data_IF_760487496416
#
_entry.id   IF_760487496416
#
_cell.length_a   1.000
_cell.length_b   1.000
_cell.length_c   1.000
_cell.angle_alpha   90.00
_cell.angle_beta   90.00
_cell.angle_gamma   90.00
#
_symmetry.space_group_name_H-M   'P 1'
#
loop_
_entity.id
_entity.type
_entity.pdbx_description
1 polymer ?
#
# COMPACT_ATOMS: atom_id res chain seq x y z
N UNK A 1 -29.86 33.34 -32.87
CA UNK A 1 -28.52 32.72 -32.71
C UNK A 1 -28.51 31.36 -32.02
N UNK A 2 -28.14 30.42 -32.46
CA UNK A 2 -28.29 28.82 -31.33
C UNK A 2 -28.19 29.19 -29.72
N UNK A 3 -27.08 29.95 -29.52
CA UNK A 3 -26.82 30.28 -27.93
C UNK A 3 -28.12 31.39 -27.48
N UNK A 4 -28.50 32.06 -28.10
CA UNK A 4 -29.74 32.75 -27.66
C UNK A 4 -30.86 31.96 -27.26
N UNK A 5 -31.20 30.76 -28.31
CA UNK A 5 -31.86 30.06 -27.83
C UNK A 5 -31.90 28.67 -26.55
N UNK A 6 -30.58 28.26 -26.51
CA UNK A 6 -30.06 27.54 -25.55
C UNK A 6 -30.75 28.53 -24.08
N UNK A 7 -29.96 30.06 -24.20
CA UNK A 7 -30.08 30.77 -22.97
C UNK A 7 -31.92 30.80 -22.51
N UNK A 8 -32.56 31.02 -23.38
CA UNK A 8 -33.98 31.24 -23.53
C UNK A 8 -34.71 30.00 -23.00
N UNK A 9 -34.23 28.67 -23.52
CA UNK A 9 -34.27 27.39 -23.37
C UNK A 9 -34.10 26.93 -21.42
N UNK A 10 -32.71 27.35 -21.23
CA UNK A 10 -32.29 27.51 -20.06
C UNK A 10 -33.17 27.92 -18.78
N UNK A 11 -33.59 29.57 -19.21
CA UNK A 11 -34.12 30.40 -18.72
C UNK A 11 -36.00 29.62 -18.08
N UNK A 12 -36.70 29.38 -19.05
CA UNK A 12 -37.76 28.38 -19.44
C UNK A 12 -37.67 26.99 -18.54
N UNK A 13 -36.41 26.25 -18.36
CA UNK A 13 -36.58 24.88 -17.57
C UNK A 13 -36.64 25.98 -16.12
N UNK A 14 -35.34 26.83 -15.52
CA UNK A 14 -35.70 27.55 -14.67
C UNK A 14 -36.92 27.88 -13.84
N UNK A 15 -37.48 28.71 -14.69
CA UNK A 15 -39.08 28.94 -14.59
C UNK A 15 -40.12 27.94 -13.84
N UNK A 16 -39.82 26.48 -14.43
CA UNK A 16 -41.04 25.80 -14.62
C UNK A 16 -40.29 24.55 -13.46
N UNK A 17 -38.64 24.66 -13.21
CA UNK A 17 -38.32 23.93 -12.28
C UNK A 17 -38.01 24.25 -10.92
N UNK A 18 -39.22 23.76 -9.90
CA UNK A 18 -38.75 23.87 -8.34
C UNK A 18 -37.73 23.70 -8.26
N UNK A 19 -36.86 24.58 -7.81
CA UNK A 19 -35.45 24.58 -7.17
C UNK A 19 -35.07 23.72 -6.10
N UNK A 20 -35.42 22.31 -6.46
CA UNK A 20 -34.46 21.42 -5.71
C UNK A 20 -32.94 21.24 -5.92
N UNK A 21 -32.46 21.38 -4.75
CA UNK A 21 -31.34 21.29 -4.53
C UNK A 21 -30.51 20.37 -5.44
N UNK A 22 -29.98 20.43 -6.72
CA UNK A 22 -29.26 19.24 -7.06
C UNK A 22 -28.85 18.33 -6.36
N UNK A 23 -28.55 16.98 -7.29
CA UNK A 23 -27.76 16.01 -6.39
C UNK A 23 -26.51 16.71 -6.04
N UNK A 24 -26.09 16.38 -4.42
CA UNK A 24 -24.60 17.09 -3.80
C UNK A 24 -23.61 16.73 -4.61
N UNK A 25 -22.38 17.18 -5.50
CA UNK A 25 -21.44 16.62 -6.10
C UNK A 25 -20.53 16.14 -4.90
N UNK A 26 -20.68 14.75 -5.09
CA UNK A 26 -19.60 13.91 -3.49
C UNK A 26 -17.86 13.88 -4.33
N UNK A 27 -17.31 14.94 -3.81
CA UNK A 27 -15.76 14.83 -3.98
C UNK A 27 -15.33 14.56 -2.98
N UNK A 28 -14.08 13.71 -3.71
CA UNK A 28 -12.60 13.52 -2.26
C UNK A 28 -12.25 14.39 -1.51
N UNK A 29 -11.82 14.74 -0.32
CA UNK A 29 -11.87 15.75 0.62
C UNK A 29 -10.14 16.29 -0.13
N UNK A 30 -9.24 17.53 -0.01
CA UNK A 30 -8.24 17.43 -0.19
C UNK A 30 -7.22 16.84 1.16
N UNK A 31 -7.31 16.91 1.94
CA UNK A 31 -7.35 15.91 2.56
C UNK A 31 -8.18 15.16 3.55
N UNK A 32 -7.70 14.35 4.61
CA UNK A 32 -8.69 13.78 5.52
C UNK A 32 -7.52 12.72 6.39
N UNK A 33 -7.91 12.59 7.45
CA UNK A 33 -7.48 11.67 8.52
C UNK A 33 -7.80 10.16 8.67
N UNK A 34 -6.54 9.39 9.14
CA UNK A 34 -7.14 8.34 9.26
C UNK A 34 -8.39 7.99 10.23
N UNK A 35 -8.14 8.98 11.64
CA UNK A 35 -9.34 8.81 12.44
C UNK A 35 -10.93 9.44 11.77
N UNK A 36 -10.92 10.84 10.75
CA UNK A 36 -12.27 11.28 9.76
C UNK A 36 -12.76 10.14 9.28
N UNK A 37 -12.35 8.71 8.63
CA UNK A 37 -12.83 8.13 7.52
C UNK A 37 -13.21 7.04 9.54
N UNK A 38 -12.42 6.50 9.96
CA UNK A 38 -12.64 5.95 10.98
C UNK A 38 -14.20 6.39 11.72
N UNK A 39 -14.33 7.42 11.76
CA UNK A 39 -15.65 8.17 12.48
C UNK A 39 -16.64 8.05 11.68
N UNK A 40 -16.03 8.20 10.24
CA UNK A 40 -17.45 7.77 9.20
C UNK A 40 -17.99 6.23 9.13
N UNK A 41 -17.38 5.07 9.17
CA UNK A 41 -17.43 4.08 9.73
C UNK A 41 -18.77 3.79 10.64
N UNK A 42 -19.66 2.63 10.16
CA UNK A 42 -20.63 1.78 11.00
C UNK A 42 -19.50 1.41 12.44
N UNK A 43 -20.35 1.30 13.44
CA UNK A 43 -19.62 0.74 14.78
C UNK A 43 -19.44 -0.38 14.53
N UNK A 44 -20.09 -1.31 13.38
CA UNK A 44 -19.73 -2.79 13.43
C UNK A 44 -18.50 -3.01 12.36
N UNK A 45 -17.94 -1.83 12.00
CA UNK A 45 -16.83 -1.82 11.05
C UNK A 45 -15.92 -1.42 11.51
N UNK A 46 -15.74 -1.08 12.97
CA UNK A 46 -14.32 -1.06 13.67
C UNK A 46 -14.00 -2.39 13.33
N UNK A 47 -13.11 -2.71 12.89
CA UNK A 47 -12.75 -4.23 12.75
C UNK A 47 -11.99 -4.67 13.89
N UNK A 48 -11.68 -5.86 14.06
CA UNK A 48 -11.59 -6.18 15.20
C UNK A 48 -9.86 -6.47 14.90
N UNK A 49 -9.23 -6.71 16.42
CA UNK A 49 -7.94 -6.58 16.47
C UNK A 49 -7.32 -8.19 16.03
N UNK A 50 -6.30 -8.70 15.69
CA UNK A 50 -5.96 -9.86 15.00
C UNK A 50 -6.16 -9.67 14.04
N UNK A 51 -5.73 -8.93 13.02
CA UNK A 51 -5.49 -9.01 11.70
C UNK A 51 -7.04 -8.85 11.14
N UNK A 52 -6.79 -8.16 10.08
CA UNK A 52 -8.18 -7.81 9.14
C UNK A 52 -7.67 -6.80 8.25
N UNK A 53 -8.77 -5.76 7.39
CA UNK A 53 -8.29 -4.76 5.96
C UNK A 53 -8.13 -3.88 6.64
N UNK A 54 -6.63 -3.23 6.42
CA UNK A 54 -6.29 -2.15 6.55
C UNK A 54 -6.86 -0.83 5.46
N UNK A 55 -7.13 0.25 6.39
CA UNK A 55 -7.76 1.23 5.57
C UNK A 55 -6.40 2.32 4.74
N UNK A 56 -6.47 1.93 3.68
CA UNK A 56 -5.39 2.43 2.57
C UNK A 56 -5.52 4.19 2.39
N UNK A 57 -6.89 4.70 2.36
CA UNK A 57 -7.56 6.12 1.97
C UNK A 57 -8.72 5.65 1.66
N UNK A 58 -9.61 7.04 0.96
CA UNK A 58 -10.91 6.75 -0.04
C UNK A 58 -10.95 6.37 -0.75
N UNK A 59 -11.87 6.13 -1.33
CA UNK A 59 -11.73 5.27 -2.98
C UNK A 59 -12.95 6.60 -3.44
N UNK A 60 -12.95 7.27 -4.91
CA UNK A 60 -13.41 8.23 -5.72
C UNK A 60 -14.92 7.76 -5.82
N UNK A 61 -15.48 6.38 -6.20
CA UNK A 61 -16.37 5.76 -6.95
C UNK A 61 -17.69 6.32 -5.45
N UNK A 62 -17.41 6.00 -4.44
CA UNK A 62 -18.05 5.74 -3.27
C UNK A 62 -17.89 6.83 -2.20
N UNK A 63 -16.77 7.15 -2.08
CA UNK A 63 -16.21 8.37 -0.94
C UNK A 63 -16.30 7.12 0.18
N UNK A 64 -15.85 5.45 0.21
CA UNK A 64 -15.95 4.75 1.49
C UNK A 64 -14.44 4.70 1.73
N UNK A 65 -14.49 3.55 2.38
CA UNK A 65 -12.95 3.39 2.63
C UNK A 65 -11.89 2.32 1.95
N UNK A 66 -11.26 2.59 0.89
CA UNK A 66 -10.12 1.72 0.47
C UNK A 66 -9.37 0.48 1.43
N UNK A 67 -10.10 -0.65 1.11
CA UNK A 67 -9.62 -1.53 2.22
C UNK A 67 -8.24 -2.36 1.52
N UNK A 68 -7.48 -2.88 2.20
CA UNK A 68 -5.98 -3.96 1.93
C UNK A 68 -6.67 -4.99 2.80
N UNK A 69 -6.63 -6.18 2.12
CA UNK A 69 -6.77 -7.23 3.15
C UNK A 69 -5.64 -7.73 3.51
N UNK A 70 -4.84 -7.85 4.44
CA UNK A 70 -3.45 -8.40 4.59
C UNK A 70 -3.61 -9.94 4.36
N UNK A 71 -4.39 -10.54 4.52
CA UNK A 71 -4.48 -12.32 4.35
C UNK A 71 -4.44 -12.66 3.32
N UNK A 72 -4.68 -11.93 2.32
CA UNK A 72 -4.95 -11.85 0.64
C UNK A 72 -3.94 -11.43 -0.45
N UNK A 73 -3.42 -10.25 0.39
CA UNK A 73 -2.43 -9.33 -0.38
C UNK A 73 -1.64 -9.21 0.98
N UNK A 74 -0.75 -10.22 0.68
CA UNK A 74 0.87 -9.29 1.56
C UNK A 74 1.52 -8.66 1.29
N UNK A 75 1.07 -7.85 0.52
CA UNK A 75 2.35 -7.31 -0.52
C UNK A 75 1.58 -5.82 -0.66
N UNK A 76 2.77 -4.72 -1.18
CA UNK A 76 2.08 -3.33 -1.56
C UNK A 76 3.41 -3.05 -2.01
N UNK A 77 3.36 -2.15 -3.37
CA UNK A 77 4.49 -1.26 -3.54
C UNK A 77 3.46 -0.45 -4.33
N UNK A 78 4.29 1.02 -4.10
CA UNK A 78 3.90 2.24 -4.31
C UNK A 78 4.77 3.20 -5.36
N UNK A 79 4.73 3.78 -6.12
CA UNK A 79 5.42 4.62 -7.19
C UNK A 79 4.69 6.13 -6.84
N UNK A 80 5.85 6.73 -6.89
CA UNK A 80 5.38 8.20 -6.81
C UNK A 80 6.88 9.49 -7.43
N UNK A 81 6.29 10.72 -7.40
CA UNK A 81 7.33 11.77 -7.82
C UNK A 81 7.97 12.26 -6.23
N UNK A 82 8.68 13.49 -5.98
CA UNK A 82 9.03 13.65 -4.80
C UNK A 82 7.60 14.31 -3.94
N UNK A 83 7.67 14.15 -3.16
CA UNK A 83 6.80 15.10 -2.30
C UNK A 83 5.54 14.79 -2.38
N UNK A 84 4.90 13.70 -2.82
CA UNK A 84 4.06 13.04 -3.08
C UNK A 84 3.21 12.75 -2.52
N UNK A 85 3.57 12.06 -1.30
CA UNK A 85 3.11 11.42 -0.09
C UNK A 85 3.54 9.85 0.07
N UNK A 86 4.29 9.27 -0.58
CA UNK A 86 5.21 8.31 -0.18
C UNK A 86 5.55 8.00 1.20
N UNK A 87 6.27 8.88 1.50
CA UNK A 87 6.67 8.41 3.37
C UNK A 87 5.32 8.79 3.98
N UNK A 88 4.30 9.56 3.66
CA UNK A 88 3.00 9.83 4.78
C UNK A 88 2.76 8.67 4.50
N UNK A 89 2.64 7.76 3.37
CA UNK A 89 1.42 6.74 3.13
C UNK A 89 2.36 5.18 3.92
N UNK A 90 3.22 5.47 4.13
CA UNK A 90 4.33 4.42 5.16
C UNK A 90 4.27 4.80 6.52
N UNK A 91 3.81 6.22 6.84
CA UNK A 91 3.33 6.65 8.20
C UNK A 91 1.76 5.77 8.64
N UNK A 92 0.88 6.45 7.87
CA UNK A 92 -0.31 5.19 7.73
C UNK A 92 -0.67 4.14 7.73
N UNK A 93 0.16 2.83 6.93
CA UNK A 93 0.46 1.52 6.95
C UNK A 93 0.91 1.14 8.70
N UNK A 94 2.35 2.19 9.10
CA UNK A 94 2.36 1.61 10.37
C UNK A 94 1.75 2.40 11.30
N UNK A 95 0.67 3.25 11.27
CA UNK A 95 -0.35 3.77 11.85
C UNK A 95 -1.16 2.47 11.91
N UNK A 96 -1.30 1.94 10.84
CA UNK A 96 -2.56 0.83 10.56
C UNK A 96 -2.81 -0.37 11.29
N UNK A 97 -1.17 -0.97 10.99
CA UNK A 97 -0.39 -2.22 11.94
C UNK A 97 -0.48 -1.88 13.17
N UNK A 98 -0.18 -0.61 14.00
CA UNK A 98 -0.39 -0.74 15.04
C UNK A 98 -1.81 -0.88 15.84
N UNK A 99 -2.46 -0.38 14.87
CA UNK A 99 -4.31 -0.04 15.20
C UNK A 99 -4.78 -1.46 15.38
N UNK A 100 -4.28 -2.42 14.52
CA UNK A 100 -4.66 -3.71 14.21
C UNK A 100 -4.15 -4.79 14.93
N UNK A 101 -3.26 -4.64 14.82
CA UNK A 101 -1.99 -5.89 15.75
C UNK A 101 -1.62 -5.48 17.07
N UNK A 102 -1.29 -5.84 17.73
CA UNK A 102 -0.39 -5.90 19.51
C UNK A 102 1.13 -5.86 18.80
N UNK A 103 1.89 -5.35 19.52
CA UNK A 103 3.39 -5.53 19.87
C UNK A 103 3.73 -7.56 19.72
N UNK A 104 3.04 -8.30 20.25
CA UNK A 104 2.99 -9.67 20.07
C UNK A 104 2.65 -10.33 18.91
N UNK A 105 1.58 -9.72 18.05
CA UNK A 105 1.35 -10.00 16.96
C UNK A 105 1.93 -9.63 15.23
N UNK A 106 2.30 -8.35 16.12
CA UNK A 106 2.96 -7.66 14.16
C UNK A 106 4.73 -7.04 15.21
N UNK A 107 5.46 -7.46 14.14
CA UNK A 107 6.47 -6.37 14.19
C UNK A 107 6.83 -5.82 12.86
N UNK A 108 7.48 -5.13 13.31
CA UNK A 108 8.28 -3.60 11.60
C UNK A 108 9.95 -4.21 11.79
N UNK A 109 10.63 -4.72 10.26
CA UNK A 109 11.41 -3.71 9.97
C UNK A 109 11.53 -3.07 9.31
N UNK A 110 11.92 -1.88 9.40
CA UNK A 110 12.23 -0.48 8.91
C UNK A 110 13.24 -0.22 7.67
N UNK A 111 13.46 -0.43 6.54
CA UNK A 111 14.55 0.02 5.39
C UNK A 111 14.59 1.55 5.06
N UNK A 112 15.20 2.48 5.64
CA UNK A 112 14.90 3.92 5.53
C UNK A 112 16.63 4.59 5.60
N UNK A 113 17.23 4.83 4.53
CA UNK A 113 18.20 5.49 3.97
C UNK A 113 18.17 7.04 4.21
N UNK A 114 17.08 7.50 4.37
CA UNK A 114 16.92 8.85 4.58
C UNK A 114 16.74 9.01 5.64
N UNK A 115 16.26 8.33 7.01
CA UNK A 115 15.93 8.42 7.96
C UNK A 115 14.43 8.96 7.73
N UNK A 116 13.76 9.13 7.06
CA UNK A 116 12.36 9.85 7.34
C UNK A 116 11.03 9.46 7.83
N UNK A 117 11.21 7.87 8.14
CA UNK A 117 10.60 7.41 9.13
C UNK A 117 10.79 6.90 10.46
N UNK A 118 12.21 8.22 10.82
CA UNK A 118 12.89 7.97 12.24
C UNK A 118 11.92 8.60 13.35
N UNK A 119 11.56 7.85 14.35
CA UNK A 119 10.43 8.07 15.00
C UNK A 119 9.19 7.34 15.23
N UNK A 120 8.60 7.09 13.65
CA UNK A 120 7.10 6.77 13.39
C UNK A 120 7.51 5.14 13.73
N UNK A 121 7.98 4.48 13.61
CA UNK A 121 7.65 2.88 14.59
C UNK A 121 7.90 3.21 16.38
N UNK A 122 6.43 2.76 16.25
CA UNK A 122 7.10 2.67 18.15
C UNK A 122 8.18 1.24 18.29
N UNK A 123 8.49 1.96 19.67
CA UNK A 123 9.73 0.54 20.07
C UNK A 123 9.28 -0.77 19.96
N UNK A 124 8.18 -0.76 21.13
CA UNK A 124 7.40 -1.80 21.37
C UNK A 124 7.26 -3.20 20.04
N UNK A 125 6.83 -2.11 18.17
CA UNK A 125 6.93 -2.98 17.47
C UNK A 125 7.76 -2.96 16.46
N UNK A 126 9.57 -2.18 17.19
CA UNK A 126 10.44 -2.06 16.11
C UNK A 126 10.98 -3.27 16.27
N UNK A 127 11.20 -4.00 15.18
CA UNK A 127 12.06 -5.73 14.93
C UNK A 127 13.74 -4.81 14.40
N UNK A 128 13.94 -4.02 13.62
CA UNK A 128 14.68 -3.78 13.16
C UNK A 128 14.81 -2.42 12.52
N UNK A 129 15.42 -1.20 12.43
CA UNK A 129 15.38 0.15 12.00
C UNK A 129 16.82 0.08 11.44
N UNK A 130 16.68 0.28 9.95
CA UNK A 130 18.06 -0.02 8.86
C UNK A 130 18.18 1.60 7.70
N UNK A 131 19.20 1.98 8.06
CA UNK A 131 19.48 3.42 7.18
C UNK A 131 21.17 3.32 6.64
N UNK A 132 21.75 1.87 6.43
CA UNK A 132 22.29 1.98 5.24
C UNK A 132 22.58 0.73 4.87
N UNK A 133 23.23 0.41 3.54
CA UNK A 133 22.92 -0.59 2.74
C UNK A 133 23.99 -1.99 2.83
N UNK A 134 24.49 -1.87 3.68
CA UNK A 134 25.53 -3.17 4.88
C UNK A 134 24.65 -3.89 5.22
N UNK A 135 24.13 -2.90 6.47
CA UNK A 135 22.86 -3.71 7.30
C UNK A 135 22.00 -4.24 6.72
N UNK A 136 21.53 -3.58 5.56
CA UNK A 136 20.51 -3.93 5.16
C UNK A 136 20.30 -5.51 4.31
N UNK A 137 22.09 -5.41 3.86
CA UNK A 137 21.68 -6.76 2.99
C UNK A 137 21.81 -8.24 4.26
N UNK A 138 23.16 -7.33 5.87
CA UNK A 138 22.70 -8.42 6.41
C UNK A 138 21.98 -8.97 7.22
N UNK A 139 20.94 -8.05 7.70
CA UNK A 139 19.91 -7.83 8.31
C UNK A 139 18.32 -8.75 7.31
N UNK A 140 18.42 -8.29 6.37
CA UNK A 140 17.51 -9.17 5.52
C UNK A 140 17.92 -10.40 5.28
N UNK A 141 18.95 -10.77 5.37
CA UNK A 141 19.53 -12.22 5.49
C UNK A 141 19.34 -13.17 6.40
N UNK A 142 19.20 -12.73 7.73
CA UNK A 142 18.49 -13.10 8.65
C UNK A 142 17.25 -13.43 8.89
N UNK A 143 16.20 -12.31 8.62
CA UNK A 143 15.13 -12.41 7.95
C UNK A 143 14.62 -13.31 7.07
N UNK A 144 14.98 -13.05 6.41
CA UNK A 144 14.71 -14.47 5.57
C UNK A 144 15.01 -15.77 5.93
N UNK A 145 16.09 -16.11 6.48
CA UNK A 145 16.74 -17.53 6.97
C UNK A 145 15.34 -17.47 8.28
N UNK A 146 15.00 -16.43 9.03
CA UNK A 146 13.72 -16.74 9.98
C UNK A 146 12.64 -17.29 9.17
N UNK A 147 12.20 -16.44 8.44
CA UNK A 147 10.78 -16.69 7.74
C UNK A 147 10.92 -18.12 7.01
N UNK A 148 12.05 -18.76 6.17
CA UNK A 148 11.90 -19.85 5.93
C UNK A 148 11.15 -21.39 6.47
N UNK A 149 12.08 -20.95 8.09
CA UNK A 149 11.33 -21.61 9.07
C UNK A 149 9.88 -22.00 9.27
N UNK A 150 9.47 -20.99 8.62
CA UNK A 150 7.37 -21.12 9.00
C UNK A 150 7.46 -21.50 7.22
N UNK A 151 8.23 -21.75 6.53
CA UNK A 151 7.71 -22.46 5.33
C UNK A 151 6.84 -23.98 6.03
N UNK A 152 5.38 -24.45 5.60
CA UNK A 152 4.91 -25.86 5.65
C UNK A 152 6.11 -27.02 5.56
N UNK A 153 6.01 -27.85 6.25
CA UNK A 153 6.63 -29.07 5.89
C UNK A 153 6.03 -29.78 5.48
N UNK A 154 6.59 -31.56 5.27
CA UNK A 154 5.57 -32.69 4.85
C UNK A 154 4.43 -33.10 5.87
N UNK A 155 4.88 -32.50 7.26
CA UNK A 155 4.05 -33.10 8.54
C UNK A 155 3.09 -32.02 8.84
N UNK A 156 2.87 -30.54 7.88
CA UNK A 156 1.98 -29.60 8.05
C UNK A 156 0.34 -30.29 7.41
N UNK A 157 -0.62 -30.46 8.53
CA UNK A 157 -1.74 -30.98 7.83
C UNK A 157 -2.47 -29.95 7.48
N UNK A 158 -3.01 -30.35 6.38
CA UNK A 158 -4.09 -29.61 5.84
C UNK A 158 -5.14 -28.19 6.58
N UNK A 159 -5.43 -29.10 7.74
CA UNK A 159 -6.66 -28.09 8.34
C UNK A 159 -5.61 -26.55 8.61
N UNK A 160 -4.48 -27.16 9.44
CA UNK A 160 -3.17 -26.34 9.77
C UNK A 160 -2.78 -25.18 8.71
N UNK A 161 -2.91 -25.67 7.48
CA UNK A 161 -2.54 -24.64 6.38
C UNK A 161 -3.84 -23.40 6.37
N UNK A 162 -4.91 -24.12 6.60
CA UNK A 162 -6.19 -23.38 6.46
C UNK A 162 -6.13 -22.47 7.41
N UNK A 163 -5.91 -22.96 8.84
CA UNK A 163 -5.81 -22.32 9.71
C UNK A 163 -4.72 -21.32 9.93
N UNK A 164 -3.63 -21.65 9.52
CA UNK A 164 -2.28 -20.75 9.41
C UNK A 164 -1.35 -21.03 11.34
N UNK A 165 -1.76 -22.08 11.48
CA UNK A 165 -1.47 -22.46 12.62
C UNK A 165 -0.68 -23.73 13.29
N UNK A 166 0.45 -23.62 11.79
CA UNK A 166 1.96 -24.69 12.01
C UNK A 166 2.78 -23.83 12.74
N UNK A 167 3.10 -22.38 12.73
CA UNK A 167 4.24 -21.53 13.28
C UNK A 167 3.79 -20.70 13.88
N UNK A 168 4.32 -20.22 14.95
CA UNK A 168 4.18 -19.04 15.94
C UNK A 168 5.07 -17.84 15.87
N UNK A 169 4.62 -16.69 16.80
CA UNK A 169 4.99 -15.57 17.20
C UNK A 169 4.13 -14.23 16.01
N UNK A 170 4.79 -13.18 16.05
CA UNK A 170 4.71 -12.46 15.19
C UNK A 170 4.68 -12.41 13.72
N UNK A 171 3.17 -12.05 12.68
CA UNK A 171 3.53 -11.24 11.72
C UNK A 171 4.83 -10.70 11.21
N UNK A 172 5.74 -10.40 10.49
CA UNK A 172 6.94 -9.42 9.93
C UNK A 172 6.52 -8.50 8.97
N UNK A 173 6.50 -7.36 8.99
CA UNK A 173 6.42 -6.32 8.45
C UNK A 173 7.37 -5.81 7.71
N UNK A 174 8.12 -5.71 6.58
CA UNK A 174 9.26 -4.98 6.24
C UNK A 174 8.61 -4.03 5.39
N UNK A 175 8.96 -3.09 5.21
CA UNK A 175 8.53 -1.23 5.01
C UNK A 175 9.90 -0.67 4.56
N UNK A 176 9.95 -0.50 3.00
CA UNK A 176 11.40 -0.35 2.30
C UNK A 176 10.91 1.28 1.79
N UNK A 177 11.15 2.33 2.29
CA UNK A 177 11.25 3.65 2.08
C UNK A 177 12.31 4.07 0.98
N UNK A 178 11.47 4.71 -0.24
CA UNK A 178 12.53 5.22 -1.66
C UNK A 178 13.81 3.76 -1.64
N UNK A 179 13.14 2.49 -2.79
CA UNK A 179 13.58 1.55 -2.91
C UNK A 179 14.67 1.64 -3.76
N UNK A 180 15.32 2.64 -4.62
CA UNK A 180 15.79 3.13 -5.69
C UNK A 180 17.15 3.52 -4.95
N UNK A 181 17.35 3.70 -3.48
CA UNK A 181 18.46 3.92 -2.72
C UNK A 181 19.22 2.97 -2.24
N UNK A 182 17.95 1.62 -2.12
CA UNK A 182 18.17 0.39 -1.33
C UNK A 182 18.72 -0.83 -2.69
N UNK A 183 17.67 -0.89 -3.83
CA UNK A 183 18.19 -1.41 -4.55
C UNK A 183 19.48 -1.07 -5.48
N UNK A 184 20.55 -1.43 -4.91
CA UNK A 184 21.56 -0.55 -6.28
C UNK A 184 22.75 -1.31 -6.49
N UNK A 185 23.42 -0.85 -7.56
CA UNK A 185 24.66 -1.66 -8.21
C UNK A 185 25.87 -2.60 -7.37
N UNK A 186 25.51 -2.23 -5.65
CA UNK A 186 26.73 -2.83 -4.70
C UNK A 186 25.72 -4.20 -4.65
N UNK A 187 23.70 -4.92 -4.74
CA UNK A 187 23.23 -5.85 -4.24
C UNK A 187 21.67 -5.08 -4.18
N UNK A 188 20.76 -6.09 -3.67
CA UNK A 188 19.56 -5.45 -3.53
C UNK A 188 19.20 -6.19 -2.18
N UNK A 189 19.20 -5.97 -0.93
CA UNK A 189 18.56 -6.72 0.00
C UNK A 189 17.72 -7.72 0.32
N UNK A 190 16.40 -7.35 -0.77
CA UNK A 190 15.25 -8.37 -0.82
C UNK A 190 15.07 -9.09 -1.91
N UNK A 191 16.48 -9.35 -2.18
CA UNK A 191 16.45 -11.01 -2.97
C UNK A 191 16.71 -11.71 -2.16
N UNK A 192 17.15 -11.74 -1.19
CA UNK A 192 17.02 -12.72 -0.12
C UNK A 192 15.64 -13.09 0.28
N UNK A 193 14.67 -12.26 0.26
CA UNK A 193 13.03 -12.54 0.55
C UNK A 193 12.20 -13.34 -1.04
N UNK A 194 13.32 -13.52 -2.16
CA UNK A 194 12.54 -13.39 -3.29
C UNK A 194 11.82 -14.59 -3.60
N UNK A 195 12.22 -16.21 -3.24
CA UNK A 195 11.65 -17.44 -3.13
C UNK A 195 10.04 -17.39 -1.87
N UNK A 196 10.30 -16.35 -0.98
CA UNK A 196 9.65 -16.31 0.21
C UNK A 196 8.08 -15.69 -0.70
N UNK A 197 8.31 -14.39 -1.38
CA UNK A 197 7.00 -13.59 -1.48
C UNK A 197 5.86 -14.33 -1.86
N UNK A 198 6.26 -15.78 -2.78
CA UNK A 198 4.84 -15.92 -3.16
C UNK A 198 4.05 -16.91 -2.16
N UNK A 199 4.80 -16.89 -0.90
CA UNK A 199 4.03 -17.98 0.34
C UNK A 199 4.12 -16.74 0.92
N UNK A 200 4.33 -15.31 1.12
CA UNK A 200 4.92 -14.59 2.30
C UNK A 200 2.92 -14.40 3.42
N UNK A 201 2.10 -14.45 2.71
CA UNK A 201 0.92 -14.36 3.20
C UNK A 201 0.71 -15.68 4.27
N UNK A 202 1.08 -16.81 3.39
CA UNK A 202 0.95 -18.05 4.85
C UNK A 202 2.39 -18.28 5.37
N UNK A 203 2.93 -17.63 5.71
CA UNK A 203 4.24 -17.21 6.78
C UNK A 203 4.12 -16.08 7.64
N UNK A 204 3.05 -15.57 6.76
CA UNK A 204 3.02 -14.16 7.85
C UNK A 204 3.99 -12.46 7.75
N UNK A 205 4.70 -12.99 6.40
CA UNK A 205 5.48 -11.82 5.99
C UNK A 205 4.95 -10.87 5.04
N UNK A 206 4.82 -9.42 5.68
CA UNK A 206 4.64 -8.85 4.37
C UNK A 206 5.70 -7.58 3.82
N UNK A 207 5.58 -6.95 2.79
CA UNK A 207 6.74 -6.55 2.25
C UNK A 207 6.23 -5.26 1.22
N UNK A 208 6.38 -3.73 1.81
CA UNK A 208 5.60 -2.68 1.38
C UNK A 208 6.79 -2.30 1.00
N UNK A 209 6.75 -1.57 -0.34
CA UNK A 209 8.19 -1.08 -1.11
C UNK A 209 7.32 0.22 -1.70
N UNK A 210 8.13 1.74 -1.32
CA UNK A 210 7.82 2.65 -1.74
C UNK A 210 9.27 3.17 -2.73
N UNK A 211 8.87 3.66 -3.85
CA UNK A 211 10.21 4.42 -5.26
C UNK A 211 9.33 5.83 -5.70
N UNK A 212 10.52 5.77 -5.78
CA UNK A 212 10.59 7.30 -6.98
C UNK A 212 9.46 6.32 -8.58
N UNK A 213 9.21 7.93 -8.93
CA UNK A 213 8.51 7.47 -10.22
C UNK A 213 9.63 7.52 -11.47
N UNK A 214 10.21 8.55 -11.49
CA UNK A 214 11.54 8.24 -12.11
C UNK A 214 11.98 7.16 -12.31
N UNK A 215 11.88 6.88 -14.11
CA UNK A 215 12.74 5.69 -14.22
C UNK A 215 11.72 3.99 -13.64
N UNK A 216 10.52 4.24 -13.25
CA UNK A 216 10.20 3.48 -12.58
C UNK A 216 9.55 2.00 -13.79
N UNK A 217 9.12 2.59 -14.77
CA UNK A 217 9.28 1.50 -16.19
C UNK A 217 10.37 0.69 -16.59
N UNK A 218 11.71 1.43 -16.25
CA UNK A 218 12.48 0.16 -16.56
C UNK A 218 13.37 -0.23 -15.26
N UNK A 219 12.92 -0.32 -14.14
CA UNK A 219 12.77 -0.56 -12.32
C UNK A 219 11.85 -2.00 -12.47
N UNK A 220 10.32 -1.82 -13.26
CA UNK A 220 9.64 -2.96 -13.46
C UNK A 220 9.92 -3.91 -13.73
N UNK A 221 11.39 -3.88 -14.39
CA UNK A 221 12.78 -5.74 -15.01
C UNK A 221 13.22 -6.10 -13.72
N UNK A 222 13.52 -5.39 -12.81
CA UNK A 222 14.17 -5.71 -11.54
C UNK A 222 13.41 -6.82 -10.55
N UNK A 223 14.32 -7.83 -10.46
CA UNK A 223 14.10 -9.27 -10.01
C UNK A 223 12.67 -9.01 -8.79
N UNK A 224 13.11 -8.49 -7.91
CA UNK A 224 12.01 -8.39 -6.86
C UNK A 224 10.60 -7.24 -7.25
N UNK A 225 10.52 -6.11 -8.03
CA UNK A 225 9.65 -5.48 -8.47
C UNK A 225 8.82 -6.29 -9.97
N UNK A 226 9.35 -7.72 -10.53
CA UNK A 226 8.80 -8.72 -11.67
C UNK A 226 8.21 -9.28 -10.51
N UNK A 227 8.75 -9.75 -9.77
CA UNK A 227 7.97 -10.73 -9.13
C UNK A 227 6.67 -10.68 -8.22
N UNK A 228 6.90 -9.13 -7.83
CA UNK A 228 5.59 -8.14 -7.40
C UNK A 228 4.61 -8.21 -8.14
N UNK A 229 5.29 -8.02 -9.85
CA UNK A 229 4.06 -7.73 -10.82
C UNK A 229 3.08 -8.85 -11.39
N UNK A 230 4.32 -9.93 -11.64
CA UNK A 230 3.58 -11.46 -11.62
C UNK A 230 2.78 -11.65 -10.54
N UNK A 231 2.90 -12.11 -9.28
CA UNK A 231 2.29 -11.86 -8.30
C UNK A 231 1.02 -11.09 -8.03
N UNK A 232 0.56 -10.22 -9.28
CA UNK A 232 -0.17 -9.18 -9.09
C UNK A 232 -0.82 -8.45 -8.08
N UNK A 233 0.32 -8.39 -6.87
CA UNK A 233 0.49 -7.59 -5.64
C UNK A 233 0.01 -5.84 -6.11
N UNK A 234 -0.97 -6.14 -5.17
CA UNK A 234 -1.69 -4.44 -5.33
C UNK A 234 -0.66 -3.15 -5.50
N UNK A 235 -0.60 -2.36 -6.35
CA UNK A 235 0.14 -1.39 -7.05
C UNK A 235 -0.16 0.20 -7.02
N UNK A 236 0.31 0.96 -5.97
CA UNK A 236 -0.20 2.16 -5.92
C UNK A 236 0.93 3.43 -6.68
N UNK A 237 -0.26 4.22 -7.70
CA UNK A 237 0.41 5.26 -8.19
C UNK A 237 -0.01 6.51 -7.54
N UNK A 238 0.88 7.52 -7.48
CA UNK A 238 0.59 8.65 -6.96
C UNK A 238 1.32 9.57 -7.74
N UNK A 239 1.42 10.80 -7.74
CA UNK A 239 1.97 11.52 -8.80
C UNK A 239 3.09 11.45 -9.47
N UNK A 240 2.70 11.43 -11.05
CA UNK A 240 4.01 11.12 -11.90
C UNK A 240 4.11 11.93 -13.22
N UNK A 241 5.09 11.71 -13.48
CA UNK A 241 4.93 11.93 -15.53
C UNK A 241 4.69 11.11 -16.15
N UNK A 242 3.72 11.07 -17.32
CA UNK A 242 2.96 10.17 -17.92
C UNK A 242 3.75 9.96 -19.00
N UNK A 243 4.95 10.02 -19.08
CA UNK A 243 6.18 10.19 -20.05
C UNK A 243 7.03 8.78 -19.75
N UNK A 244 6.60 8.58 -18.23
CA UNK A 244 7.38 7.21 -17.85
C UNK A 244 7.32 6.25 -18.92
N UNK A 245 5.79 6.31 -19.18
CA UNK A 245 5.49 4.94 -20.11
C UNK A 245 4.46 3.84 -18.63
N UNK A 246 3.91 2.46 -19.07
CA UNK A 246 3.67 2.03 -18.10
C UNK A 246 3.98 1.48 -17.04
N UNK A 247 3.83 0.97 -15.59
CA UNK A 247 4.50 1.11 -14.70
C UNK A 247 4.27 -0.01 -13.57
N UNK A 248 2.79 -0.16 -13.79
CA UNK A 248 2.21 -1.14 -12.95
C UNK A 248 0.86 -2.09 -13.85
N UNK A 249 1.11 -3.08 -13.69
CA UNK A 249 0.18 -3.90 -14.59
C UNK A 249 -0.44 -2.93 -16.26
N UNK A 250 0.61 -2.45 -16.81
CA UNK A 250 0.08 -1.55 -17.94
C UNK A 250 -0.53 -0.23 -17.80
N UNK A 251 -0.60 0.09 -16.51
CA UNK A 251 -1.33 1.76 -16.11
C UNK A 251 0.00 2.30 -16.27
N UNK A 252 -0.55 3.41 -16.18
CA UNK A 252 0.45 5.07 -16.81
C UNK A 252 0.24 5.78 -15.45
N UNK A 253 0.95 6.31 -14.97
CA UNK A 253 0.89 7.49 -14.05
C UNK A 253 0.51 8.85 -14.65
N UNK A 254 -0.22 9.31 -13.57
CA UNK A 254 -0.97 10.93 -13.95
C UNK A 254 -0.22 11.80 -13.02
N UNK A 255 -0.40 13.08 -13.91
CA UNK A 255 0.15 14.14 -12.78
C UNK A 255 -1.49 14.30 -12.16
N UNK A 256 -1.25 13.99 -10.43
CA UNK A 256 -2.29 14.58 -9.17
C UNK A 256 -1.49 15.33 -8.52
N UNK A 257 -2.53 16.23 -7.43
CA UNK A 257 -2.08 17.11 -6.47
C UNK A 257 -1.90 15.73 -5.30
N UNK A 258 -0.68 16.12 -3.97
CA UNK A 258 -0.35 15.29 -3.08
C UNK A 258 -1.42 14.07 -2.88
N UNK A 259 -0.72 13.21 -2.26
CA UNK A 259 -1.96 12.00 -2.07
C UNK A 259 -3.16 11.55 -2.76
N UNK A 260 -3.23 11.97 -3.64
CA UNK A 260 -4.19 11.33 -4.62
C UNK A 260 -3.31 10.08 -5.47
N UNK A 261 -3.85 9.19 -5.49
CA UNK A 261 -3.26 7.73 -6.35
C UNK A 261 -4.23 7.62 -7.31
N UNK A 262 -3.49 6.41 -7.61
CA UNK A 262 -4.50 5.05 -8.85
C UNK A 262 -3.79 4.10 -7.98
N UNK A 263 -4.71 3.18 -7.60
CA UNK A 263 -4.83 2.05 -6.58
C UNK A 263 -4.97 0.47 -8.12
N UNK A 264 -4.00 0.32 -8.37
CA UNK A 264 -4.13 -0.97 -9.36
C UNK A 264 -4.25 -2.29 -8.83
N UNK A 265 -5.12 -3.20 -9.02
CA UNK A 265 -5.89 -4.06 -7.77
C UNK A 265 -6.18 -5.04 -8.70
N UNK A 266 -5.97 -6.17 -8.67
CA UNK A 266 -6.21 -7.86 -9.60
C UNK A 266 -7.92 -7.61 -9.70
N UNK A 267 -8.11 -7.28 -8.88
CA UNK A 267 -10.15 -8.26 -9.25
C UNK A 267 -10.58 -6.26 -8.81
N UNK A 268 -10.03 -5.20 -8.65
CA UNK A 268 -11.13 -3.76 -8.64
C UNK A 268 -10.46 -2.85 -10.00
N UNK A 269 -9.74 -3.37 -11.14
CA UNK A 269 -8.91 -2.94 -11.93
C UNK A 269 -8.07 -1.71 -11.45
N UNK A 270 -8.44 -0.86 -12.72
CA UNK A 270 -7.62 0.82 -11.86
C UNK A 270 -8.63 1.89 -11.22
#
# INVERSE_FOLDING_TARGET
>A
TVSQGVAYTVNKIREHLVAGEGPKLRLLPEQITLEDILSQLPKQHILPRGGGDMILGLEESRLGPLLFNTRTDSHLYLFGDAKTGKTSFLRSIISEITRLYTPREAKIMAIDMRRSLLGAVPEEYTLRYVTNHQDAMKQMREVAQFMRTRLPGSDVTPEQIRNRNWWSGPELWVLVDDYDLVATSSGNPLMDLLDLLPQAGDIGLHVIITRRMGGASRATYEKVLQMMNDLAVTGILLSGNPREGAVINGVKPKRSIPGRAQVVHRELGV
#
